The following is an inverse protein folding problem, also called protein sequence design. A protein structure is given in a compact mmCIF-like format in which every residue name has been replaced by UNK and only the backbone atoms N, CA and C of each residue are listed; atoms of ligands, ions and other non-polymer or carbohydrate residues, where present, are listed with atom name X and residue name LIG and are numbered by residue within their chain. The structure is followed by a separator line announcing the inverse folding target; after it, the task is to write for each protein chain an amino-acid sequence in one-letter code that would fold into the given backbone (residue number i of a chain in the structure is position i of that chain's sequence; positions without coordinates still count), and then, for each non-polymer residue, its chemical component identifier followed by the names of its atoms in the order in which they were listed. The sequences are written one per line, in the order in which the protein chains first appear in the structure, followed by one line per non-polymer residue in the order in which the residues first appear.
data_IF_013559111716
#
_entry.id   IF_013559111716
#
_cell.length_a   1.000
_cell.length_b   1.000
_cell.length_c   1.000
_cell.angle_alpha   90.00
_cell.angle_beta   90.00
_cell.angle_gamma   90.00
#
_symmetry.space_group_name_H-M   'P 1'
#
loop_
_entity.id
_entity.type
_entity.pdbx_description
1 polymer ?
#
# COMPACT_ATOMS: atom_id res chain seq x y z
N UNK A 1 21.91 -18.99 3.56
CA UNK A 1 21.81 -19.56 2.12
C UNK A 1 22.53 -17.31 1.71
N UNK A 2 23.55 -17.79 0.78
CA UNK A 2 23.99 -17.06 0.32
C UNK A 2 23.35 -15.49 -0.29
N UNK A 3 23.19 -14.55 -0.04
CA UNK A 3 22.74 -13.25 -0.60
C UNK A 3 22.24 -13.01 -1.75
N UNK A 4 22.72 -13.71 -2.58
CA UNK A 4 22.55 -13.73 -4.27
C UNK A 4 21.52 -14.95 -4.41
N UNK A 5 21.57 -16.29 -3.85
CA UNK A 5 20.39 -16.78 -3.62
C UNK A 5 19.18 -16.80 -3.33
N UNK A 6 19.38 -16.09 -1.99
CA UNK A 6 17.61 -14.98 -1.66
C UNK A 6 17.24 -14.17 -2.23
N UNK A 7 18.40 -13.12 -3.16
CA UNK A 7 17.80 -12.11 -4.00
C UNK A 7 16.99 -12.70 -5.22
N UNK A 8 17.48 -13.83 -5.75
CA UNK A 8 17.05 -14.67 -6.64
C UNK A 8 16.24 -15.40 -6.70
N UNK A 9 15.71 -15.82 -5.85
CA UNK A 9 14.41 -16.67 -4.80
C UNK A 9 13.10 -15.96 -4.71
N UNK A 10 13.58 -14.57 -3.95
CA UNK A 10 12.24 -14.05 -3.49
C UNK A 10 12.13 -12.84 -4.78
N UNK A 11 12.96 -12.49 -5.50
CA UNK A 11 12.46 -10.98 -7.17
C UNK A 11 11.88 -11.88 -7.72
N UNK A 12 10.85 -11.28 -8.57
CA UNK A 12 9.97 -11.60 -9.63
C UNK A 12 10.54 -11.11 -10.68
N UNK A 13 11.39 -9.70 -10.64
CA UNK A 13 11.71 -9.13 -11.69
C UNK A 13 12.70 -8.49 -11.55
N UNK A 14 13.54 -7.75 -12.40
CA UNK A 14 15.00 -7.11 -12.20
C UNK A 14 14.80 -6.06 -11.13
N UNK A 15 13.81 -4.87 -11.18
CA UNK A 15 13.65 -3.95 -10.72
C UNK A 15 13.39 -4.34 -9.26
N UNK A 16 12.08 -5.33 -8.74
CA UNK A 16 12.18 -5.64 -7.88
C UNK A 16 13.25 -6.63 -7.01
N UNK A 17 14.34 -7.20 -7.87
CA UNK A 17 16.09 -7.28 -7.16
C UNK A 17 16.48 -6.14 -6.58
N UNK A 18 16.45 -5.03 -7.44
CA UNK A 18 16.90 -3.94 -6.98
C UNK A 18 16.69 -3.40 -5.96
N UNK A 19 15.50 -3.38 -5.78
CA UNK A 19 14.61 -2.95 -4.41
C UNK A 19 14.99 -3.85 -2.80
N UNK A 20 14.62 -5.35 -3.38
CA UNK A 20 14.95 -6.05 -2.13
C UNK A 20 16.33 -5.83 -1.73
N UNK A 21 17.36 -5.79 -2.77
CA UNK A 21 18.99 -5.78 -2.59
C UNK A 21 19.08 -4.34 -1.65
N UNK A 22 18.53 -3.26 -1.69
CA UNK A 22 18.56 -1.98 -1.33
C UNK A 22 17.99 -2.02 0.22
N UNK A 23 17.23 -3.25 0.14
CA UNK A 23 16.45 -3.58 1.74
C UNK A 23 17.35 -4.25 2.25
N UNK A 24 18.05 -5.44 2.03
CA UNK A 24 19.16 -6.10 2.68
C UNK A 24 20.57 -5.28 3.16
N UNK A 25 20.54 -4.07 2.10
CA UNK A 25 21.59 -3.11 2.60
C UNK A 25 21.33 -2.03 3.56
N UNK A 26 20.14 -1.43 3.74
CA UNK A 26 19.61 -1.21 5.26
C UNK A 26 19.88 -1.73 6.12
N UNK A 27 19.03 -2.94 6.09
CA UNK A 27 19.40 -3.98 7.37
C UNK A 27 21.06 -3.88 8.10
N UNK A 28 21.45 -4.71 6.26
CA UNK A 28 22.94 -4.36 7.14
C UNK A 28 23.63 -3.16 7.83
N UNK A 29 23.29 -2.06 7.34
CA UNK A 29 23.82 -1.05 7.77
C UNK A 29 23.46 -0.43 9.01
N UNK A 30 21.97 -0.86 9.23
CA UNK A 30 21.52 -0.44 10.79
C UNK A 30 22.22 -1.19 11.96
N UNK A 31 22.27 -2.65 11.45
CA UNK A 31 23.09 -3.67 12.45
C UNK A 31 24.44 -3.48 12.98
N UNK A 32 25.16 -3.28 11.26
CA UNK A 32 26.53 -3.38 11.42
C UNK A 32 27.28 -1.80 12.54
N UNK A 33 26.35 -0.88 12.52
CA UNK A 33 27.06 0.54 12.96
C UNK A 33 25.55 0.81 14.06
N UNK A 34 25.22 0.19 14.57
CA UNK A 34 24.24 -0.11 15.21
C UNK A 34 23.24 1.40 15.08
N UNK A 35 22.78 1.55 14.15
CA UNK A 35 22.04 3.02 13.76
C UNK A 35 20.39 2.93 13.43
N UNK A 36 19.28 3.99 13.47
CA UNK A 36 18.73 3.50 12.89
C UNK A 36 18.54 3.84 11.18
N UNK A 37 17.79 2.84 10.48
CA UNK A 37 18.14 3.07 9.09
C UNK A 37 16.34 2.87 8.33
N UNK A 38 16.61 3.20 7.14
CA UNK A 38 14.24 3.52 6.38
C UNK A 38 15.31 3.38 5.30
N UNK A 39 13.70 2.72 4.37
CA UNK A 39 13.90 2.54 2.99
C UNK A 39 12.83 4.00 2.52
N UNK A 40 12.71 4.20 1.65
CA UNK A 40 11.62 4.61 0.62
C UNK A 40 10.50 3.97 1.43
N UNK A 41 8.96 4.52 0.77
CA UNK A 41 7.85 4.31 0.07
C UNK A 41 7.86 3.47 -0.61
N UNK A 42 7.49 2.07 0.38
CA UNK A 42 7.45 0.75 -0.27
C UNK A 42 5.22 0.72 -0.52
N UNK A 43 5.28 0.38 -1.99
CA UNK A 43 3.51 0.14 -2.15
C UNK A 43 3.21 -1.49 -1.44
N UNK A 44 2.09 -1.68 -1.11
CA UNK A 44 1.47 -2.89 -0.62
C UNK A 44 2.27 -4.48 -1.06
N UNK A 45 2.57 -4.20 -1.96
CA UNK A 45 3.52 -5.05 -2.98
C UNK A 45 4.67 -5.52 -2.70
N UNK A 46 5.70 -4.43 -2.65
CA UNK A 46 7.14 -4.26 -2.29
C UNK A 46 7.23 -4.62 -1.07
N UNK A 47 6.63 -4.17 0.44
CA UNK A 47 6.19 -4.45 1.32
C UNK A 47 5.95 -5.86 2.21
N UNK A 48 5.09 -6.78 1.26
CA UNK A 48 5.18 -7.76 0.72
C UNK A 48 6.21 -8.59 0.35
N UNK A 49 7.18 -8.67 -0.81
CA UNK A 49 8.33 -8.83 -0.94
C UNK A 49 9.31 -8.59 -0.03
N UNK A 50 9.38 -7.46 0.99
CA UNK A 50 10.36 -7.24 1.85
C UNK A 50 9.90 -8.31 3.32
N UNK A 51 8.84 -8.19 2.92
CA UNK A 51 8.85 -9.17 4.43
C UNK A 51 9.25 -10.77 4.01
N UNK A 52 8.79 -11.22 2.60
CA UNK A 52 8.84 -12.59 2.38
C UNK A 52 10.52 -12.68 2.72
N UNK A 53 11.43 -11.20 2.01
CA UNK A 53 12.66 -11.84 1.63
C UNK A 53 13.44 -11.84 3.19
N UNK A 54 13.07 -11.16 4.01
CA UNK A 54 13.33 -11.00 5.44
C UNK A 54 13.32 -12.19 6.27
N UNK A 55 11.57 -12.79 6.37
CA UNK A 55 11.63 -14.23 6.17
C UNK A 55 12.55 -15.21 6.15
N UNK A 56 12.65 -15.17 4.46
CA UNK A 56 14.01 -15.97 4.48
C UNK A 56 15.30 -15.44 4.67
N UNK A 57 15.60 -14.30 5.48
CA UNK A 57 17.05 -14.36 5.46
C UNK A 57 17.01 -14.64 7.31
N UNK A 58 15.52 -15.32 7.94
CA UNK A 58 15.86 -15.45 9.10
C UNK A 58 15.62 -14.11 10.07
N UNK A 59 15.41 -13.06 8.95
CA UNK A 59 15.23 -11.64 10.12
C UNK A 59 13.76 -11.65 10.70
N UNK A 60 13.38 -11.54 12.13
CA UNK A 60 11.96 -12.22 12.05
C UNK A 60 11.75 -10.27 13.23
N UNK A 61 12.69 -9.72 13.84
CA UNK A 61 12.56 -8.85 14.91
C UNK A 61 13.34 -7.57 14.61
N UNK A 62 13.64 -6.97 14.94
CA UNK A 62 14.26 -5.58 15.19
C UNK A 62 14.07 -4.55 13.57
N UNK A 63 12.57 -4.33 13.15
CA UNK A 63 12.10 -3.78 11.99
C UNK A 63 10.62 -3.38 11.98
N UNK A 64 10.23 -2.41 11.22
CA UNK A 64 8.87 -2.17 11.66
C UNK A 64 8.29 -1.24 10.12
N UNK A 65 6.93 -1.59 9.81
CA UNK A 65 6.83 -0.91 8.15
C UNK A 65 5.90 0.46 9.01
N UNK A 66 6.06 1.49 8.60
CA UNK A 66 5.27 2.55 9.76
C UNK A 66 5.02 3.51 7.60
N UNK A 67 3.90 4.27 8.01
CA UNK A 67 3.79 5.06 6.82
C UNK A 67 3.09 6.63 7.40
N UNK A 68 3.20 7.43 8.70
CA UNK A 68 2.68 8.30 9.32
C UNK A 68 1.34 7.98 10.05
N UNK A 69 0.53 7.09 9.53
CA UNK A 69 -0.78 6.60 10.58
C UNK A 69 -0.84 5.22 10.55
N UNK A 70 -1.80 4.71 11.32
CA UNK A 70 -1.77 2.94 11.98
C UNK A 70 -2.37 2.15 9.97
N UNK A 71 -3.28 2.84 9.62
CA UNK A 71 -4.29 2.11 8.19
C UNK A 71 -2.92 2.66 6.82
N UNK A 72 -1.95 3.40 6.89
CA UNK A 72 -1.43 3.53 5.85
C UNK A 72 -0.88 2.29 4.74
N UNK A 73 -1.22 3.09 3.57
CA UNK A 73 -1.19 1.81 2.24
C UNK A 73 0.33 1.29 2.08
N UNK A 74 0.86 2.80 1.98
CA UNK A 74 2.07 2.93 1.72
C UNK A 74 2.90 3.41 2.93
N UNK A 75 4.28 2.46 3.08
CA UNK A 75 5.34 2.68 4.37
C UNK A 75 6.63 2.52 3.91
N UNK A 76 7.21 3.23 4.80
CA UNK A 76 8.60 2.45 4.67
C UNK A 76 9.31 1.56 5.86
N UNK A 77 10.04 0.82 5.21
CA UNK A 77 11.15 -0.38 6.05
C UNK A 77 11.62 0.27 7.24
N UNK A 78 11.78 0.79 8.45
CA UNK A 78 12.54 0.89 9.26
C UNK A 78 13.14 -0.55 9.93
N UNK A 79 14.43 -0.68 10.04
CA UNK A 79 15.11 -0.87 10.55
C UNK A 79 16.12 -0.52 11.93
N UNK A 80 15.61 -1.23 13.11
CA UNK A 80 16.07 -0.46 14.85
C UNK A 80 17.70 -1.52 14.98
N UNK A 81 18.10 -0.61 15.43
CA UNK A 81 18.86 -1.07 16.19
C UNK A 81 18.36 -1.23 17.47
N UNK A 82 19.61 -1.97 18.52
CA UNK A 82 19.37 -3.02 19.60
C UNK A 82 19.01 -1.85 20.80
N UNK A 83 19.32 -0.53 20.92
CA UNK A 83 18.72 0.37 21.70
C UNK A 83 17.30 1.44 22.00
N UNK A 84 16.65 0.99 20.43
CA UNK A 84 15.53 1.90 19.86
C UNK A 84 14.34 0.77 19.68
N UNK A 85 13.64 0.78 20.63
CA UNK A 85 11.99 -0.28 20.38
C UNK A 85 11.19 -0.05 19.74
N UNK A 86 11.34 1.72 19.07
CA UNK A 86 10.04 2.30 18.50
C UNK A 86 11.10 2.88 17.18
N UNK A 87 10.27 2.96 16.27
CA UNK A 87 10.83 3.72 14.90
C UNK A 87 10.36 5.25 15.54
N UNK A 88 11.17 5.74 14.62
CA UNK A 88 11.19 7.69 15.03
C UNK A 88 10.54 7.95 13.04
N UNK A 89 9.17 7.56 12.99
CA UNK A 89 8.87 7.91 11.82
C UNK A 89 9.09 9.84 11.13
N UNK A 90 9.04 10.61 12.14
CA UNK A 90 9.06 11.87 12.29
C UNK A 90 10.92 12.52 11.46
N UNK A 91 11.69 11.31 11.71
CA UNK A 91 12.74 11.65 11.15
C UNK A 91 13.13 11.18 9.54
N UNK A 92 12.15 10.85 9.03
CA UNK A 92 12.48 9.76 8.02
C UNK A 92 11.40 10.21 6.86
N UNK A 93 10.25 10.87 7.74
CA UNK A 93 8.93 11.65 6.47
C UNK A 93 7.86 12.21 7.68
N UNK A 94 7.26 13.17 7.18
CA UNK A 94 6.76 14.38 7.46
C UNK A 94 5.14 14.98 6.69
N UNK A 95 4.52 15.45 6.91
CA UNK A 95 3.03 15.52 6.13
C UNK A 95 3.11 17.29 6.15
N UNK A 96 2.45 17.13 4.61
CA UNK A 96 2.31 18.59 4.28
C UNK A 96 0.76 19.13 3.80
N UNK A 97 -0.03 19.85 4.19
CA UNK A 97 -1.14 20.10 4.07
C UNK A 97 -1.40 20.91 2.89
N UNK A 98 -1.72 20.62 1.37
CA UNK A 98 -2.63 21.29 0.37
C UNK A 98 -3.79 21.64 0.73
N UNK A 99 -4.09 23.21 0.88
CA UNK A 99 -5.64 24.22 1.06
C UNK A 99 -5.75 24.74 -0.17
N UNK A 100 -7.04 24.43 -0.55
CA UNK A 100 -7.93 24.77 -1.42
C UNK A 100 -9.70 25.37 -1.75
N UNK A 101 -10.42 26.14 -2.34
CA UNK A 101 -11.50 26.47 -2.54
C UNK A 101 -12.47 25.27 -2.33
N UNK A 102 -13.21 25.30 -1.18
CA UNK A 102 -14.23 23.78 -1.06
C UNK A 102 -15.23 23.55 -2.43
N UNK A 103 -15.25 24.70 -3.18
CA UNK A 103 -16.17 24.79 -4.40
C UNK A 103 -15.38 23.85 -5.31
N UNK A 104 -13.65 23.91 -5.20
CA UNK A 104 -13.26 22.92 -6.24
C UNK A 104 -13.05 21.28 -5.56
N UNK A 105 -13.11 20.99 -7.15
CA UNK A 105 -13.14 19.14 -6.68
C UNK A 105 -12.39 18.62 -7.51
N UNK A 106 -11.03 18.14 -6.43
CA UNK A 106 -9.53 17.26 -6.58
C UNK A 106 -9.61 16.07 -6.27
N UNK A 107 -9.20 15.43 -7.09
CA UNK A 107 -8.81 13.92 -6.38
C UNK A 107 -7.53 13.37 -6.64
N UNK A 108 -7.11 12.43 -5.96
CA UNK A 108 -6.44 11.62 -5.29
C UNK A 108 -4.84 11.57 -7.36
N UNK A 109 -5.64 11.48 -8.34
CA UNK A 109 -5.29 11.56 -9.24
C UNK A 109 -4.09 13.27 -9.80
N UNK A 110 -5.23 14.08 -9.20
CA UNK A 110 -5.11 15.40 -9.62
C UNK A 110 -3.86 15.65 -8.58
N UNK A 111 -3.57 15.61 -7.26
CA UNK A 111 -2.71 15.60 -6.54
C UNK A 111 -1.13 14.82 -7.29
N UNK A 112 -1.16 13.49 -7.39
CA UNK A 112 -0.32 12.59 -7.97
C UNK A 112 0.23 13.43 -9.05
N UNK A 113 -0.50 13.64 -10.35
CA UNK A 113 -0.06 14.03 -11.54
C UNK A 113 0.65 15.59 -11.17
N UNK A 114 0.19 16.15 -10.10
CA UNK A 114 1.47 17.55 -10.13
C UNK A 114 2.41 17.02 -9.53
N UNK A 115 2.54 15.91 -8.26
CA UNK A 115 3.46 16.12 -8.08
C UNK A 115 4.95 14.77 -9.19
N UNK A 116 3.91 13.82 -9.44
CA UNK A 116 5.09 13.55 -11.03
C UNK A 116 5.49 14.38 -11.80
N UNK A 117 4.86 15.31 -12.34
CA UNK A 117 5.08 16.48 -13.15
C UNK A 117 5.90 17.43 -13.02
N UNK A 118 6.50 17.19 -11.98
CA UNK A 118 7.72 17.98 -10.62
C UNK A 118 9.23 17.15 -11.01
N UNK A 119 8.79 16.12 -11.30
CA UNK A 119 9.67 14.51 -11.24
C UNK A 119 10.55 14.02 -9.79
N UNK A 120 8.84 14.02 -9.06
CA UNK A 120 8.79 13.58 -7.90
C UNK A 120 8.87 12.13 -8.26
N UNK A 121 9.50 10.74 -7.87
CA UNK A 121 9.47 10.18 -7.87
C UNK A 121 8.52 9.46 -6.96
N UNK A 122 7.57 8.40 -7.32
CA UNK A 122 6.35 7.65 -6.26
C UNK A 122 7.20 7.09 -5.10
N UNK A 123 8.17 6.55 -4.92
CA UNK A 123 9.09 6.05 -3.73
C UNK A 123 9.11 7.18 -2.85
N UNK A 124 9.32 8.43 -3.15
CA UNK A 124 9.42 9.84 -2.03
C UNK A 124 8.04 10.10 -1.41
N UNK A 125 7.00 9.66 -1.98
CA UNK A 125 5.30 9.75 -1.89
C UNK A 125 5.01 8.52 -1.06
N UNK A 126 3.67 8.85 0.40
CA UNK A 126 3.22 7.75 0.92
C UNK A 126 1.86 8.19 0.43
N UNK A 127 1.03 7.85 1.60
CA UNK A 127 -0.13 7.77 1.24
C UNK A 127 -0.82 9.82 0.73
N UNK A 128 -1.78 10.15 -0.42
CA UNK A 128 -2.22 10.83 -0.36
C UNK A 128 -3.98 11.15 0.45
N UNK A 129 -4.23 11.97 1.27
CA UNK A 129 -5.09 11.71 1.96
C UNK A 129 -6.01 13.08 1.73
N UNK A 130 -7.48 12.55 0.36
CA UNK A 130 -7.95 14.45 0.13
C UNK A 130 -9.05 13.97 1.04
N UNK A 131 -9.35 15.08 1.16
CA UNK A 131 -10.72 15.69 1.99
C UNK A 131 -11.59 16.87 1.00
N UNK A 132 -12.71 17.24 2.04
CA UNK A 132 -13.07 18.97 1.09
C UNK A 132 -12.22 19.56 1.75
N UNK A 133 -11.97 20.70 0.54
CA UNK A 133 -11.15 21.85 0.06
C UNK A 133 -9.79 21.77 1.14
N UNK A 134 -8.97 20.61 1.55
CA UNK A 134 -7.83 19.85 1.53
C UNK A 134 -7.27 18.79 1.37
N UNK A 135 -5.86 18.24 1.00
CA UNK A 135 -5.53 17.58 0.84
C UNK A 135 -4.20 16.98 1.77
N UNK A 136 -4.00 15.78 2.82
CA UNK A 136 -2.83 15.78 3.15
C UNK A 136 -1.92 14.82 2.48
N UNK A 137 -0.48 15.22 2.34
CA UNK A 137 0.32 14.32 1.69
C UNK A 137 1.53 14.26 2.72
N UNK A 138 1.59 12.73 2.58
CA UNK A 138 2.41 11.91 3.20
C UNK A 138 4.07 12.07 2.40
N UNK A 139 5.23 12.50 3.10
CA UNK A 139 6.48 12.58 1.93
C UNK A 139 7.61 12.14 2.54
N UNK A 140 8.31 11.78 2.02
CA UNK A 140 9.71 11.78 2.53
C UNK A 140 10.25 13.28 3.41
N UNK A 141 10.97 12.85 4.21
CA UNK A 141 11.40 14.26 4.70
C UNK A 141 12.50 15.64 3.68
N UNK A 142 13.30 14.66 3.58
CA UNK A 142 14.51 14.95 1.78
C UNK A 142 13.49 15.89 1.34
N UNK A 143 12.61 15.51 0.61
CA UNK A 143 11.87 16.28 -0.40
C UNK A 143 10.82 17.21 0.52
N UNK A 144 10.50 17.66 1.05
CA UNK A 144 9.51 18.45 2.19
C UNK A 144 9.51 19.72 1.84
N UNK A 145 10.90 20.45 1.67
CA UNK A 145 11.21 21.68 1.28
C UNK A 145 10.90 21.85 0.38
N UNK A 146 11.36 21.32 -0.66
CA UNK A 146 11.39 21.51 -2.26
C UNK A 146 9.67 21.74 -2.32
N UNK A 147 8.72 20.57 -1.87
CA UNK A 147 7.49 20.18 -2.09
C UNK A 147 6.67 21.41 -1.43
N UNK A 148 7.11 22.17 -0.43
CA UNK A 148 6.69 23.34 0.22
C UNK A 148 7.04 24.94 -0.75
N UNK A 149 8.00 24.91 -1.42
CA UNK A 149 8.17 25.84 -2.25
C UNK A 149 7.97 25.88 -3.73
N UNK A 150 7.63 24.27 -4.05
CA UNK A 150 7.03 24.22 -5.86
C UNK A 150 5.40 24.04 -5.83
N UNK A 151 5.21 23.01 -4.88
CA UNK A 151 3.50 22.91 -5.32
C UNK A 151 2.95 23.85 -5.14
N UNK A 152 2.20 24.41 -6.62
CA UNK A 152 1.65 25.60 -6.20
C UNK A 152 0.02 25.28 -6.88
N UNK A 153 0.00 24.12 -7.57
CA UNK A 153 -1.22 23.98 -7.71
C UNK A 153 -1.51 22.62 -8.36
N UNK A 154 -2.08 21.75 -8.20
CA UNK A 154 -3.39 20.23 -8.40
C UNK A 154 -3.93 20.59 -9.94
N UNK A 155 -3.65 19.87 -10.79
CA UNK A 155 -4.49 20.29 -12.15
C UNK A 155 -4.43 22.19 -12.26
N UNK A 156 -5.68 22.70 -12.14
CA UNK A 156 -5.91 23.81 -12.61
C UNK A 156 -6.22 24.89 -11.36
N UNK A 157 -6.65 24.22 -10.00
CA UNK A 157 -6.35 24.75 -8.83
C UNK A 157 -5.87 25.17 -8.28
N UNK A 158 -5.80 26.15 -8.11
CA UNK A 158 -3.88 26.75 -6.86
C UNK A 158 -4.32 26.12 -5.15
N UNK A 159 -3.40 25.93 -4.74
CA UNK A 159 -3.24 25.32 -3.90
C UNK A 159 -2.15 26.36 -2.75
N UNK A 160 -2.71 26.09 -0.91
CA UNK A 160 -1.70 26.71 -0.21
C UNK A 160 -1.48 25.30 0.32
N UNK A 161 0.30 25.67 0.40
CA UNK A 161 1.15 24.36 0.83
C UNK A 161 2.08 25.00 2.32
N UNK A 162 1.49 23.65 3.46
CA UNK A 162 2.23 23.96 4.99
C UNK A 162 2.31 22.83 5.54
N UNK A 163 3.75 22.99 6.19
CA UNK A 163 3.58 21.96 7.19
C UNK A 163 3.18 21.41 7.95
N UNK A 164 2.44 20.22 8.48
CA UNK A 164 1.76 19.97 9.99
C UNK A 164 2.04 18.79 10.38
N UNK A 165 3.12 18.15 10.35
CA UNK A 165 3.47 17.03 10.69
C UNK A 165 2.45 16.01 11.01
N UNK A 166 3.19 14.54 11.09
CA UNK A 166 2.29 13.76 11.38
C UNK A 166 0.91 13.87 11.90
N UNK A 167 1.01 14.20 13.44
CA UNK A 167 0.71 14.26 14.49
C UNK A 167 -0.66 15.25 14.11
N UNK A 168 -0.61 15.75 13.03
CA UNK A 168 -1.74 16.80 12.17
C UNK A 168 -2.19 15.90 11.25
N UNK A 169 -2.17 14.80 10.66
CA UNK A 169 -2.84 14.26 9.29
C UNK A 169 -4.65 14.51 9.98
N UNK A 170 -5.07 14.69 8.47
CA UNK A 170 -6.86 14.46 8.48
C UNK A 170 -7.04 13.09 7.70
N UNK A 171 -7.56 12.17 8.79
CA UNK A 171 -7.23 10.75 8.10
C UNK A 171 -9.17 10.29 7.59
N UNK A 172 -9.17 10.43 6.37
CA UNK A 172 -10.77 10.61 5.60
C UNK A 172 -11.22 8.81 6.44
N UNK A 173 -12.06 9.06 6.70
CA UNK A 173 -13.10 7.81 7.36
C UNK A 173 -13.03 7.03 5.80
N UNK A 174 -12.94 5.66 6.01
CA UNK A 174 -13.09 4.75 4.98
C UNK A 174 -14.32 4.45 4.75
N UNK A 175 -14.61 4.43 3.86
CA UNK A 175 -16.02 4.42 3.00
C UNK A 175 -16.00 3.30 2.70
N UNK A 176 -16.42 2.09 3.86
CA UNK A 176 -16.34 0.75 2.82
C UNK A 176 -18.22 0.26 3.30
N UNK A 177 -18.31 -0.59 2.34
CA UNK A 177 -19.65 -1.55 1.82
C UNK A 177 -19.52 -2.72 2.13
N UNK A 178 -20.32 -3.23 3.24
CA UNK A 178 -20.18 -4.72 3.87
C UNK A 178 -20.91 -5.75 2.88
N UNK A 179 -20.55 -6.65 2.40
CA UNK A 179 -21.10 -7.70 1.27
C UNK A 179 -21.01 -8.54 2.22
N UNK A 180 -22.21 -9.30 2.46
CA UNK A 180 -22.68 -10.69 3.25
C UNK A 180 -22.93 -11.46 1.73
N UNK A 181 -22.00 -12.90 1.43
CA UNK A 181 -22.47 -13.85 0.30
C UNK A 181 -21.61 -15.01 0.93
N UNK A 182 -22.41 -16.09 0.11
CA UNK A 182 -21.96 -17.39 -0.20
C UNK A 182 -21.24 -18.15 -0.73
N UNK A 183 -20.27 -18.77 -1.01
CA UNK A 183 -19.23 -19.17 -1.96
C UNK A 183 -19.33 -20.81 -2.14
N UNK A 184 -19.23 -21.44 -3.11
CA UNK A 184 -19.43 -22.79 -3.26
C UNK A 184 -17.95 -23.15 -3.10
N UNK A 185 -16.59 -22.19 -3.13
CA UNK A 185 -15.39 -22.61 -3.09
C UNK A 185 -14.77 -20.93 -2.82
N UNK A 186 -13.51 -21.36 -1.69
CA UNK A 186 -12.75 -20.00 -2.08
C UNK A 186 -11.44 -20.05 -3.09
N UNK A 187 -12.23 -19.71 -4.05
CA UNK A 187 -11.60 -19.56 -5.40
C UNK A 187 -11.46 -18.18 -5.51
N UNK A 188 -10.32 -17.86 -6.25
CA UNK A 188 -10.62 -15.78 -6.30
C UNK A 188 -11.35 -15.81 -7.59
N UNK A 189 -12.13 -16.70 -8.33
CA UNK A 189 -12.94 -16.40 -9.35
C UNK A 189 -14.25 -16.46 -8.92
N UNK A 190 -14.73 -16.90 -7.85
CA UNK A 190 -15.65 -17.26 -6.93
C UNK A 190 -15.91 -15.96 -6.22
N UNK A 191 -14.72 -15.63 -5.30
CA UNK A 191 -14.62 -14.76 -4.44
C UNK A 191 -14.89 -13.20 -5.25
N UNK A 192 -14.02 -13.07 -6.85
CA UNK A 192 -14.27 -11.89 -7.22
C UNK A 192 -15.12 -11.62 -7.94
N UNK A 193 -16.48 -12.89 -8.04
CA UNK A 193 -17.51 -12.47 -8.73
C UNK A 193 -18.54 -12.08 -7.30
N UNK A 194 -18.76 -12.39 -6.58
CA UNK A 194 -18.95 -11.94 -5.13
C UNK A 194 -18.51 -10.30 -4.78
N UNK A 195 -17.33 -10.32 -4.63
CA UNK A 195 -16.85 -8.88 -4.14
C UNK A 195 -17.41 -7.52 -5.14
N UNK A 196 -17.40 -7.77 -6.27
CA UNK A 196 -17.94 -6.88 -7.43
C UNK A 196 -19.10 -7.15 -8.19
N UNK A 197 -20.10 -8.12 -7.46
CA UNK A 197 -21.11 -8.03 -7.78
C UNK A 197 -21.28 -8.32 -9.27
N UNK A 198 -20.66 -9.61 -9.80
CA UNK A 198 -20.30 -9.76 -11.05
C UNK A 198 -20.77 -11.16 -11.77
N UNK A 199 -21.14 -11.49 -12.57
CA UNK A 199 -20.82 -13.44 -12.94
C UNK A 199 -19.60 -13.66 -12.37
N UNK A 200 -19.43 -15.05 -12.18
CA UNK A 200 -17.67 -15.95 -11.92
C UNK A 200 -17.58 -16.26 -13.72
N UNK A 201 -18.18 -15.79 -15.04
CA UNK A 201 -17.47 -15.54 -16.07
C UNK A 201 -16.64 -14.75 -15.81
N UNK A 202 -17.37 -13.21 -16.14
CA UNK A 202 -16.67 -11.95 -16.10
C UNK A 202 -15.59 -12.03 -15.69
N UNK A 203 -15.74 -12.55 -13.73
CA UNK A 203 -14.53 -12.95 -12.98
C UNK A 203 -13.53 -13.19 -13.62
N UNK A 204 -13.65 -14.68 -14.44
CA UNK A 204 -13.02 -15.45 -14.81
C UNK A 204 -12.10 -14.30 -15.81
N UNK A 205 -12.58 -13.77 -17.43
CA UNK A 205 -12.30 -13.08 -18.00
C UNK A 205 -11.56 -11.77 -17.22
N UNK A 206 -11.91 -11.43 -16.08
CA UNK A 206 -10.84 -9.76 -15.62
C UNK A 206 -9.22 -10.52 -15.23
N UNK A 207 -9.67 -11.80 -14.34
CA UNK A 207 -8.67 -12.64 -13.68
C UNK A 207 -7.72 -13.22 -15.15
N UNK A 208 -8.06 -13.72 -15.93
CA UNK A 208 -6.84 -13.92 -17.25
C UNK A 208 -6.83 -12.77 -17.71
N UNK A 209 -7.29 -11.81 -18.32
CA UNK A 209 -6.65 -10.81 -18.63
C UNK A 209 -5.93 -9.86 -17.65
N UNK A 210 -5.31 -10.20 -16.77
CA UNK A 210 -4.41 -9.43 -15.88
C UNK A 210 -4.67 -8.28 -15.00
N UNK A 211 -6.35 -8.13 -15.26
CA UNK A 211 -6.75 -7.07 -14.33
C UNK A 211 -6.89 -7.08 -12.90
N UNK A 212 -7.13 -8.52 -12.39
CA UNK A 212 -7.26 -8.66 -11.03
C UNK A 212 -5.79 -9.14 -10.42
N UNK A 213 -5.49 -8.40 -8.90
CA UNK A 213 -4.60 -8.83 -8.14
C UNK A 213 -5.51 -9.58 -7.14
N UNK A 214 -4.20 -10.17 -6.47
CA UNK A 214 -4.86 -10.77 -5.25
C UNK A 214 -3.66 -10.53 -4.35
N UNK A 215 -3.75 -9.67 -2.91
CA UNK A 215 -2.54 -8.90 -2.45
C UNK A 215 -1.99 -8.34 -3.17
N UNK A 216 -2.27 -7.74 -3.35
CA UNK A 216 -1.27 -6.55 -4.66
C UNK A 216 -0.18 -7.02 -5.78
N UNK A 217 -0.63 -8.90 -6.36
CA UNK A 217 0.08 -9.15 -6.97
C UNK A 217 -0.72 -9.64 -8.38
N UNK A 218 -0.08 -10.02 -9.54
CA UNK A 218 -1.45 -9.74 -10.38
C UNK A 218 -1.27 -11.57 -10.63
N UNK A 219 -2.46 -11.93 -10.67
CA UNK A 219 -2.58 -13.71 -11.19
C UNK A 219 -3.81 -13.73 -12.01
N UNK A 220 -2.98 -14.69 -12.96
CA UNK A 220 -3.76 -15.01 -13.69
C UNK A 220 -4.97 -16.37 -13.87
N UNK A 221 -4.77 -16.85 -12.26
CA UNK A 221 -5.10 -18.00 -11.65
C UNK A 221 -6.59 -17.67 -11.59
N UNK A 222 -7.66 -17.90 -12.28
CA UNK A 222 -9.32 -17.71 -12.12
C UNK A 222 -9.63 -19.06 -10.65
N UNK A 223 -8.48 -19.82 -10.45
CA UNK A 223 -8.68 -20.90 -9.17
C UNK A 223 -7.66 -20.34 -7.97
N UNK A 224 -6.79 -19.38 -7.84
CA UNK A 224 -6.04 -19.44 -6.85
C UNK A 224 -6.65 -19.29 -5.52
N UNK A 225 -6.70 -19.99 -4.84
CA UNK A 225 -7.11 -20.01 -3.04
C UNK A 225 -6.83 -18.25 -2.35
N UNK A 226 -8.07 -18.24 -1.75
CA UNK A 226 -8.40 -17.17 -1.47
C UNK A 226 -8.71 -17.39 0.43
N UNK A 227 -7.80 -16.63 1.33
CA UNK A 227 -8.32 -16.59 2.38
C UNK A 227 -8.45 -15.35 3.27
N UNK A 228 -8.31 -15.89 4.52
CA UNK A 228 -9.16 -14.40 5.40
C UNK A 228 -8.68 -13.28 5.66
N UNK A 229 -7.97 -12.03 5.48
CA UNK A 229 -7.21 -10.69 5.34
C UNK A 229 -6.59 -10.43 4.11
N UNK A 230 -7.62 -11.79 2.96
CA UNK A 230 -6.78 -11.75 1.71
C UNK A 230 -7.44 -10.23 0.88
N UNK A 231 -7.17 -9.23 0.17
CA UNK A 231 -7.17 -7.91 -0.62
C UNK A 231 -7.30 -8.53 -1.97
N UNK A 232 -8.23 -8.04 -2.34
CA UNK A 232 -8.57 -8.31 -3.77
C UNK A 232 -8.74 -7.22 -4.87
N UNK A 233 -8.06 -6.78 -5.82
CA UNK A 233 -8.51 -5.40 -6.37
C UNK A 233 -8.56 -6.03 -7.44
N UNK A 234 -9.28 -5.22 -8.73
CA UNK A 234 -9.71 -5.01 -9.98
C UNK A 234 -9.35 -3.73 -10.46
N UNK A 235 -9.05 -3.50 -11.40
CA UNK A 235 -8.86 -2.49 -12.87
C UNK A 235 -9.84 -1.55 -12.74
N UNK A 236 -10.51 -0.49 -12.39
CA UNK A 236 -11.39 0.22 -12.53
C UNK A 236 -12.91 -0.43 -12.10
N UNK A 237 -12.52 -0.92 -10.90
CA UNK A 237 -13.83 -1.54 -10.01
C UNK A 237 -13.57 -1.59 -8.50
N UNK A 238 -12.23 -1.19 -8.24
CA UNK A 238 -11.93 -0.82 -6.88
C UNK A 238 -11.43 -2.28 -6.12
N UNK A 239 -11.43 -2.07 -4.84
CA UNK A 239 -10.60 -3.15 -3.96
C UNK A 239 -11.49 -3.69 -2.57
N UNK A 240 -11.57 -4.95 -2.64
CA UNK A 240 -12.36 -5.21 -1.37
C UNK A 240 -10.98 -6.12 -0.18
N UNK A 241 -11.63 -6.43 0.69
CA UNK A 241 -11.06 -7.11 1.79
C UNK A 241 -12.15 -8.47 1.95
N UNK A 242 -11.29 -9.68 2.42
CA UNK A 242 -11.78 -11.08 2.72
C UNK A 242 -12.05 -10.45 4.21
N UNK A 243 -12.70 -9.90 4.83
CA UNK A 243 -13.11 -9.42 6.34
C UNK A 243 -13.42 -11.09 6.88
N UNK A 244 -13.85 -11.90 6.56
CA UNK A 244 -14.34 -12.80 7.43
C UNK A 244 -15.12 -14.15 6.45
N UNK A 245 -14.27 -15.15 7.03
CA UNK A 245 -14.48 -16.87 6.01
C UNK A 245 -15.37 -17.16 7.36
N UNK A 246 -16.74 -18.06 7.25
CA UNK A 246 -17.41 -18.01 7.90
C UNK A 246 -17.67 -19.30 8.07
N UNK A 247 -18.74 -20.52 8.73
CA UNK A 247 -19.10 -21.50 8.39
C UNK A 247 -19.51 -22.25 7.53
N UNK A 248 -20.44 -23.06 7.12
CA UNK A 248 -20.92 -23.64 5.99
C UNK A 248 -22.59 -23.27 6.08
N UNK A 249 -23.20 -23.34 4.93
CA UNK A 249 -24.67 -22.95 5.10
C UNK A 249 -24.63 -24.31 4.87
N UNK A 250 -26.17 -24.42 4.84
CA UNK A 250 -27.15 -25.85 5.11
C UNK A 250 -26.87 -26.31 3.55
N UNK A 251 -26.31 -25.40 2.80
CA UNK A 251 -26.27 -26.32 1.30
C UNK A 251 -25.13 -26.16 0.84
N UNK A 252 -24.05 -26.59 2.19
CA UNK A 252 -22.76 -26.94 1.80
C UNK A 252 -21.61 -25.17 0.97
N UNK A 253 -22.58 -24.07 1.23
CA UNK A 253 -21.63 -23.06 0.69
C UNK A 253 -21.02 -22.24 2.38
N UNK A 254 -19.90 -22.10 2.06
CA UNK A 254 -19.28 -20.99 2.61
C UNK A 254 -19.33 -19.80 2.56
N UNK A 255 -19.65 -19.15 3.82
CA UNK A 255 -19.89 -17.48 4.18
C UNK A 255 -18.50 -17.15 3.93
N UNK A 256 -19.52 -15.59 3.72
CA UNK A 256 -17.89 -14.59 3.31
C UNK A 256 -18.55 -13.25 3.96
N UNK A 257 -17.90 -12.31 4.69
CA UNK A 257 -18.05 -11.30 4.84
C UNK A 257 -16.37 -10.42 4.38
N UNK A 258 -17.14 -9.54 2.83
CA UNK A 258 -16.58 -8.82 2.48
C UNK A 258 -16.71 -7.34 2.11
N UNK A 259 -15.90 -6.27 2.70
CA UNK A 259 -15.88 -5.35 2.90
C UNK A 259 -14.63 -4.45 1.98
N UNK A 260 -15.91 -4.14 0.81
CA UNK A 260 -15.51 -3.31 -0.28
C UNK A 260 -15.10 -1.70 -0.01
N UNK A 261 -13.80 -1.22 -0.65
CA UNK A 261 -13.54 0.15 -0.34
C UNK A 261 -14.05 0.93 -1.42
N UNK A 262 -15.20 2.08 -1.24
CA UNK A 262 -16.29 3.03 -2.13
C UNK A 262 -15.21 4.19 -1.91
#
# INVERSE_FOLDING_TARGET
MDRRQLLDRAAQSGEERVLLAHILDKCEQSRQRNIPAATDFLSPAEQRAAQELLHAADIHEGYAFRGGYERAERKMLFFLPDWQEEADESESMTALRCTYRKEDTLTHRDFLGSLMAQGITREKLGDILVSEGSCDLIVSRDIAPYLLQNVTSAGRVKLSVSEIGLSGLNIPELKVKEIRDTVSTLRLDAVAASGFSMSRGKAQELISSGRVQLNHRETLKADAPVAQGDVVSARGLGKFEVAEVGGLSKKGRTALLLRRYL
#
